data_IF_417902857882
#
_entry.id   IF_417902857882
#
_cell.length_a   1.000
_cell.length_b   1.000
_cell.length_c   1.000
_cell.angle_alpha   90.00
_cell.angle_beta   90.00
_cell.angle_gamma   90.00
#
_symmetry.space_group_name_H-M   'P 1'
#
loop_
_entity.id
_entity.type
_entity.pdbx_description
1 polymer ?
#
# COMPACT_ATOMS: atom_id res chain seq x y z
N UNK A 1 71.56 2.21 33.35
CA UNK A 1 71.10 0.36 33.61
C UNK A 1 70.63 0.35 31.92
N UNK A 2 70.91 -0.65 31.11
CA UNK A 2 70.51 -0.47 29.72
C UNK A 2 69.21 -1.87 29.68
N UNK A 3 68.34 -1.37 28.99
CA UNK A 3 66.71 -2.27 28.80
C UNK A 3 66.72 -2.42 27.81
N UNK A 4 66.06 -3.65 27.46
CA UNK A 4 65.47 -4.37 26.08
C UNK A 4 63.86 -4.91 26.18
N UNK A 5 63.30 -4.45 25.42
CA UNK A 5 61.55 -4.39 25.67
C UNK A 5 61.41 -5.30 24.49
N UNK A 6 60.71 -6.80 24.61
CA UNK A 6 60.06 -7.94 23.73
C UNK A 6 58.56 -8.31 24.02
N UNK A 7 57.82 -7.90 23.07
CA UNK A 7 56.50 -8.50 23.46
C UNK A 7 56.27 -10.01 23.01
N UNK A 8 55.92 -10.48 23.92
CA UNK A 8 55.80 -12.50 24.07
C UNK A 8 54.14 -12.69 23.33
N UNK A 9 53.97 -13.36 22.16
CA UNK A 9 53.35 -13.73 21.65
C UNK A 9 52.49 -15.31 22.48
N UNK A 10 51.09 -15.45 22.42
CA UNK A 10 50.46 -16.36 23.15
C UNK A 10 50.69 -17.81 22.28
N UNK A 11 51.86 -17.79 20.74
CA UNK A 11 51.84 -18.90 20.59
C UNK A 11 53.23 -19.20 19.98
N UNK A 12 54.55 -19.14 20.77
CA UNK A 12 55.59 -19.02 20.52
C UNK A 12 56.76 -17.84 21.53
N UNK A 13 57.54 -18.61 22.35
CA UNK A 13 58.36 -18.55 22.77
C UNK A 13 59.60 -16.97 22.07
N UNK A 14 59.22 -17.08 20.82
CA UNK A 14 60.12 -16.48 19.42
C UNK A 14 59.72 -15.37 19.08
N UNK A 15 59.82 -14.60 20.00
CA UNK A 15 59.91 -12.89 19.86
C UNK A 15 59.12 -11.98 18.50
N UNK A 16 58.69 -11.61 18.71
CA UNK A 16 58.27 -9.71 18.09
C UNK A 16 58.98 -8.72 18.75
N UNK A 17 60.04 -8.40 18.29
CA UNK A 17 60.85 -7.23 18.79
C UNK A 17 60.78 -6.39 18.96
N UNK A 18 59.84 -4.95 19.49
CA UNK A 18 59.27 -3.71 19.11
C UNK A 18 60.71 -2.89 18.98
N UNK A 19 61.94 -3.19 19.51
CA UNK A 19 63.15 -2.19 19.84
C UNK A 19 64.56 -3.56 20.13
N UNK A 20 65.21 -3.80 18.99
CA UNK A 20 66.56 -4.75 19.07
C UNK A 20 67.57 -3.94 19.79
N UNK A 21 67.48 -2.67 20.21
CA UNK A 21 68.38 -2.44 20.76
C UNK A 21 68.18 -2.01 22.36
N UNK A 22 69.73 -1.98 22.73
CA UNK A 22 69.72 -1.58 24.20
C UNK A 22 69.64 -0.30 24.67
N UNK A 23 68.68 0.33 25.48
CA UNK A 23 68.00 1.98 25.71
C UNK A 23 68.38 2.28 27.40
N UNK A 24 68.84 3.39 27.46
CA UNK A 24 68.82 3.62 29.01
C UNK A 24 67.19 4.33 29.56
N UNK A 25 66.62 4.32 28.53
CA UNK A 25 65.56 4.28 29.21
C UNK A 25 64.55 3.26 29.44
N UNK A 26 63.32 3.34 30.56
CA UNK A 26 62.35 2.39 31.11
C UNK A 26 61.69 2.40 29.71
N UNK A 27 61.40 1.14 29.17
CA UNK A 27 60.47 0.87 27.96
C UNK A 27 59.00 1.14 28.68
N UNK A 28 57.97 1.50 27.69
CA UNK A 28 56.77 1.77 28.07
C UNK A 28 56.30 0.96 26.64
N UNK A 29 54.59 0.42 27.30
CA UNK A 29 53.99 -0.31 26.19
C UNK A 29 52.52 0.16 26.55
N UNK A 30 51.92 -0.14 26.04
CA UNK A 30 50.45 0.57 25.73
C UNK A 30 48.91 -0.49 25.24
N UNK A 31 49.27 -1.92 24.13
CA UNK A 31 48.87 -2.42 23.94
C UNK A 31 48.78 -3.61 25.09
N UNK A 32 47.70 -4.62 25.37
CA UNK A 32 47.34 -5.56 25.81
C UNK A 32 48.53 -6.84 25.52
N UNK A 33 48.67 -7.71 26.24
CA UNK A 33 50.07 -8.48 26.39
C UNK A 33 50.63 -8.65 27.20
N UNK A 34 51.79 -9.69 26.98
CA UNK A 34 52.91 -9.88 27.85
C UNK A 34 54.12 -9.35 27.56
N UNK A 35 54.58 -8.15 28.44
CA UNK A 35 56.27 -7.85 27.95
C UNK A 35 56.90 -8.32 28.61
N UNK A 36 58.29 -9.07 27.83
CA UNK A 36 59.81 -9.15 28.92
C UNK A 36 60.44 -7.60 28.79
N UNK A 37 60.92 -7.11 29.74
CA UNK A 37 62.20 -6.44 30.01
C UNK A 37 63.31 -7.34 30.44
N UNK A 38 63.94 -7.27 29.35
CA UNK A 38 65.69 -7.86 29.93
C UNK A 38 66.30 -6.43 30.15
N UNK A 39 67.25 -6.54 31.37
CA UNK A 39 67.87 -5.21 32.17
C UNK A 39 69.46 -6.06 31.92
N UNK A 40 70.43 -4.57 31.97
CA UNK A 40 71.76 -4.97 32.52
C UNK A 40 72.45 -3.34 32.88
N UNK A 41 73.63 -3.93 33.77
CA UNK A 41 74.45 -2.72 34.08
C UNK A 41 75.01 -2.07 32.74
N UNK A 42 75.12 -1.09 32.50
CA UNK A 42 76.18 -0.33 31.90
C UNK A 42 77.09 0.31 32.86
N UNK A 43 78.11 -0.60 31.60
CA UNK A 43 79.66 -0.45 32.07
C UNK A 43 80.55 0.63 31.53
N UNK A 44 80.19 1.51 30.42
CA UNK A 44 80.62 2.55 29.46
C UNK A 44 81.56 2.17 28.94
N UNK A 45 83.26 2.82 29.08
CA UNK A 45 84.37 2.23 28.99
C UNK A 45 84.72 1.45 29.43
N UNK A 46 84.38 1.23 30.58
CA UNK A 46 85.24 -0.16 31.34
C UNK A 46 84.51 -1.18 31.35
N UNK A 47 83.50 -1.75 30.35
CA UNK A 47 83.04 -2.82 29.78
C UNK A 47 83.53 -4.18 29.53
N UNK A 48 84.86 -3.99 29.44
CA UNK A 48 85.88 -4.97 28.55
C UNK A 48 86.54 -5.69 30.31
N UNK A 49 86.09 -5.09 31.18
CA UNK A 49 86.45 -5.61 32.79
C UNK A 49 85.31 -6.40 33.55
N UNK A 50 84.53 -6.00 32.73
CA UNK A 50 83.28 -6.66 33.42
C UNK A 50 82.32 -7.51 32.81
N UNK A 51 82.09 -8.68 33.67
CA UNK A 51 80.67 -9.73 32.74
C UNK A 51 79.29 -9.22 33.32
N UNK A 52 78.43 -8.90 31.99
CA UNK A 52 77.33 -8.08 32.20
C UNK A 52 76.40 -9.01 32.96
N UNK A 53 75.55 -9.31 33.69
CA UNK A 53 74.87 -9.83 34.12
C UNK A 53 73.44 -9.30 33.88
N UNK A 54 72.52 -10.60 33.06
CA UNK A 54 71.05 -10.32 32.54
C UNK A 54 70.11 -10.38 33.64
N UNK A 55 69.53 -10.04 33.77
CA UNK A 55 68.42 -9.80 34.27
C UNK A 55 66.82 -10.20 33.58
N UNK A 56 65.94 -10.71 33.71
CA UNK A 56 64.92 -10.02 33.37
C UNK A 56 63.46 -9.78 34.26
N UNK A 57 62.56 -8.86 33.65
CA UNK A 57 61.04 -8.83 34.15
C UNK A 57 59.92 -9.02 33.29
N UNK A 58 58.66 -9.98 33.65
CA UNK A 58 57.94 -10.36 32.93
C UNK A 58 56.36 -9.23 33.31
N UNK A 59 56.13 -8.42 32.65
CA UNK A 59 54.99 -7.70 33.03
C UNK A 59 53.95 -7.47 31.99
N UNK A 60 52.44 -7.90 32.67
CA UNK A 60 51.36 -7.92 31.72
C UNK A 60 50.24 -6.95 31.77
N UNK A 61 50.33 -6.56 30.68
CA UNK A 61 48.85 -5.28 30.41
C UNK A 61 47.71 -6.21 29.97
N UNK A 62 46.86 -6.39 30.92
CA UNK A 62 45.75 -7.51 30.48
C UNK A 62 44.90 -6.41 29.68
N UNK A 63 43.76 -7.10 28.86
CA UNK A 63 43.20 -6.30 27.89
C UNK A 63 41.41 -5.64 28.92
N UNK A 64 41.34 -4.91 28.35
CA UNK A 64 40.00 -3.73 29.10
C UNK A 64 38.49 -4.84 28.38
N UNK A 65 37.67 -4.54 29.26
CA UNK A 65 36.09 -4.55 29.02
C UNK A 65 35.53 -3.74 29.01
N UNK A 66 34.41 -3.71 27.46
CA UNK A 66 33.56 -2.39 27.68
C UNK A 66 32.61 -2.63 28.05
N UNK A 67 32.26 -2.00 28.63
CA UNK A 67 30.77 -1.50 29.50
C UNK A 67 29.71 -1.23 28.32
N UNK A 68 28.70 -1.79 28.10
CA UNK A 68 27.81 -1.97 27.10
C UNK A 68 26.22 -1.85 27.85
N UNK A 69 25.64 -0.54 26.99
CA UNK A 69 23.89 -0.49 27.15
C UNK A 69 23.93 -1.34 25.95
N UNK A 70 22.89 -2.11 25.92
CA UNK A 70 22.38 -2.69 24.44
C UNK A 70 21.26 -2.07 23.92
N UNK A 71 21.15 -2.14 23.16
CA UNK A 71 19.98 -1.38 22.01
C UNK A 71 18.82 -2.14 22.29
N UNK A 72 17.50 -1.45 22.15
CA UNK A 72 16.10 -1.58 22.29
C UNK A 72 15.87 -2.09 21.10
N UNK A 73 14.66 -2.91 20.95
CA UNK A 73 13.71 -2.88 19.86
C UNK A 73 12.83 -1.69 19.75
N UNK A 74 12.43 -1.07 19.21
CA UNK A 74 11.04 -0.02 19.12
C UNK A 74 10.05 -0.62 18.87
N UNK A 75 9.14 -0.93 19.85
CA UNK A 75 8.05 -1.30 19.92
C UNK A 75 6.89 -0.28 19.32
N UNK A 76 5.92 -1.21 18.67
CA UNK A 76 4.32 -0.71 17.88
C UNK A 76 4.90 0.20 16.82
N UNK A 77 5.45 -0.33 15.78
CA UNK A 77 6.01 0.10 14.68
C UNK A 77 4.78 0.03 13.73
N UNK A 78 4.14 0.76 13.19
CA UNK A 78 3.02 0.15 12.27
C UNK A 78 3.71 1.22 10.92
N UNK A 79 3.58 0.44 9.50
CA UNK A 79 3.33 0.60 7.94
C UNK A 79 2.92 2.44 8.00
N UNK A 80 3.54 3.57 8.15
CA UNK A 80 3.40 4.48 7.27
C UNK A 80 4.09 4.91 6.45
N UNK A 81 4.57 4.11 5.64
CA UNK A 81 5.02 4.84 3.98
C UNK A 81 6.36 5.37 4.07
N UNK A 82 7.00 5.54 5.40
CA UNK A 82 8.52 5.80 5.55
C UNK A 82 9.72 5.02 6.26
N UNK A 83 10.54 5.29 5.67
CA UNK A 83 11.41 4.21 6.60
C UNK A 83 11.59 4.60 8.07
N UNK A 84 11.36 3.58 9.28
CA UNK A 84 11.31 3.60 10.27
C UNK A 84 12.65 3.12 11.24
N UNK A 85 13.23 3.96 12.00
CA UNK A 85 14.20 2.82 12.95
C UNK A 85 13.65 1.78 13.66
N UNK A 86 13.97 0.84 13.64
CA UNK A 86 14.01 -0.37 14.23
C UNK A 86 14.69 -0.59 15.75
N UNK A 87 15.34 0.18 16.06
CA UNK A 87 16.24 0.12 17.40
C UNK A 87 16.46 1.66 17.89
N UNK A 88 16.37 1.76 19.11
CA UNK A 88 16.84 2.51 19.86
C UNK A 88 18.25 2.18 20.18
N UNK A 89 19.47 2.92 19.61
CA UNK A 89 20.38 2.99 19.63
C UNK A 89 21.51 2.79 21.11
N UNK A 90 21.90 1.53 21.55
CA UNK A 90 23.11 1.72 22.63
C UNK A 90 24.09 2.41 22.71
N UNK A 91 25.00 1.61 23.40
CA UNK A 91 26.43 2.46 24.14
C UNK A 91 27.57 1.67 24.54
N UNK A 92 28.52 1.89 23.96
CA UNK A 92 30.09 1.08 24.90
C UNK A 92 30.98 2.26 25.22
N UNK A 93 31.45 1.84 25.99
CA UNK A 93 32.72 2.72 26.62
C UNK A 93 33.96 2.26 25.82
N UNK A 94 33.91 1.41 25.03
CA UNK A 94 34.98 0.81 23.53
C UNK A 94 34.41 0.41 22.79
N UNK A 95 35.08 0.36 21.42
CA UNK A 95 34.46 -0.12 20.17
C UNK A 95 33.26 0.31 19.83
N UNK A 96 32.69 0.47 18.84
CA UNK A 96 31.59 0.41 18.31
C UNK A 96 30.78 -0.31 18.35
N UNK A 97 28.97 -0.37 18.29
CA UNK A 97 27.93 -1.09 17.85
C UNK A 97 27.63 -1.08 16.63
N UNK A 98 27.85 -2.09 16.12
CA UNK A 98 27.16 -2.33 14.37
C UNK A 98 26.05 -3.20 14.96
N UNK A 99 25.24 -3.32 13.69
CA UNK A 99 23.90 -3.86 13.44
C UNK A 99 23.53 -4.55 12.22
N UNK A 100 23.01 -5.33 12.36
CA UNK A 100 23.40 -6.51 11.04
C UNK A 100 21.39 -6.78 11.17
N UNK A 101 20.48 -6.49 9.85
CA UNK A 101 19.22 -6.62 9.87
C UNK A 101 19.15 -8.08 8.89
N UNK A 102 18.89 -9.43 9.74
CA UNK A 102 18.51 -10.10 8.68
C UNK A 102 20.22 -11.21 8.32
N UNK A 103 20.15 -11.50 7.04
CA UNK A 103 21.18 -12.25 6.47
C UNK A 103 22.43 -10.85 5.95
N UNK A 104 21.50 -9.85 6.63
CA UNK A 104 22.58 -8.10 5.45
C UNK A 104 24.25 -8.15 6.01
N UNK A 105 24.80 -6.84 5.55
CA UNK A 105 26.27 -6.69 6.08
C UNK A 105 25.84 -6.10 7.51
N UNK A 106 27.00 -6.24 8.23
CA UNK A 106 27.26 -5.25 9.77
C UNK A 106 27.43 -3.85 9.38
N UNK A 107 26.40 -2.82 9.78
CA UNK A 107 26.55 -1.62 9.96
C UNK A 107 26.81 -0.84 11.10
N UNK A 108 27.55 0.66 11.12
CA UNK A 108 27.36 1.29 12.43
C UNK A 108 26.16 2.35 12.48
N UNK A 109 25.58 2.31 11.31
CA UNK A 109 24.24 2.92 11.49
C UNK A 109 22.61 2.57 12.13
N UNK A 110 22.11 3.02 12.60
CA UNK A 110 20.70 2.61 13.39
C UNK A 110 20.23 1.56 11.65
N UNK A 111 19.44 0.56 12.35
CA UNK A 111 18.99 -0.03 11.19
C UNK A 111 17.48 0.47 10.60
N UNK A 112 17.22 0.97 9.93
CA UNK A 112 16.37 1.22 9.37
C UNK A 112 15.27 0.27 7.99
N UNK A 113 13.99 0.21 8.32
CA UNK A 113 12.83 -0.24 7.33
C UNK A 113 11.97 0.24 7.04
N UNK A 114 10.91 0.04 5.69
CA UNK A 114 10.11 1.00 5.66
C UNK A 114 8.63 -0.30 5.45
N UNK A 115 9.06 -1.93 4.99
CA UNK A 115 7.62 -2.59 5.14
C UNK A 115 7.31 -3.23 6.42
N UNK A 116 6.04 -3.50 5.99
CA UNK A 116 5.31 -4.28 6.94
C UNK A 116 6.31 -6.18 7.01
N UNK A 117 6.79 -6.04 7.80
CA UNK A 117 7.62 -7.25 8.37
C UNK A 117 8.11 -7.61 9.50
N UNK A 118 8.30 -8.93 10.06
CA UNK A 118 9.40 -9.19 11.31
C UNK A 118 10.80 -9.07 10.66
N UNK A 119 11.64 -8.51 11.08
CA UNK A 119 12.82 -8.19 11.33
C UNK A 119 13.81 -8.34 12.37
N UNK A 120 14.36 -9.31 11.64
CA UNK A 120 15.75 -10.05 13.14
C UNK A 120 16.76 -8.88 12.82
N UNK A 121 17.10 -8.61 14.13
CA UNK A 121 18.22 -7.49 14.18
C UNK A 121 19.34 -7.75 15.20
N UNK A 122 20.57 -7.93 14.49
CA UNK A 122 21.90 -8.76 15.56
C UNK A 122 22.68 -7.13 15.67
N UNK A 123 23.01 -7.37 16.61
CA UNK A 123 24.24 -5.97 17.09
C UNK A 123 25.13 -7.03 18.09
N UNK A 124 26.58 -6.33 18.06
CA UNK A 124 28.16 -6.41 17.93
C UNK A 124 28.70 -5.80 18.31
N UNK A 125 29.65 -5.32 19.45
CA UNK A 125 31.09 -4.81 19.59
C UNK A 125 31.78 -5.03 18.94
N UNK A 126 32.27 -3.95 18.18
CA UNK A 126 33.42 -4.28 17.29
C UNK A 126 34.47 -2.97 17.36
N UNK A 127 35.38 -3.86 17.91
CA UNK A 127 36.96 -2.81 18.72
C UNK A 127 37.56 -2.47 17.14
N UNK A 128 37.67 -2.95 16.12
CA UNK A 128 38.50 -2.43 14.89
C UNK A 128 39.81 -3.01 15.08
N UNK A 129 40.73 -2.02 14.86
CA UNK A 129 42.22 -2.73 15.01
C UNK A 129 42.55 -2.80 16.43
N UNK A 130 42.03 -2.17 17.35
CA UNK A 130 41.92 -2.33 19.10
C UNK A 130 41.43 -4.17 19.55
N UNK A 131 41.19 -4.89 19.01
CA UNK A 131 40.65 -5.45 19.25
C UNK A 131 41.24 -6.72 20.02
N UNK A 132 43.08 -6.38 19.90
CA UNK A 132 44.14 -7.82 21.00
C UNK A 132 43.88 -6.60 22.11
N UNK A 133 43.47 -5.55 22.32
CA UNK A 133 43.51 -4.91 23.91
C UNK A 133 42.22 -4.86 24.20
N UNK A 134 41.30 -5.87 23.87
CA UNK A 134 39.53 -5.46 24.78
C UNK A 134 39.43 -7.28 24.39
N UNK A 135 38.85 -7.76 25.61
CA UNK A 135 37.94 -9.21 26.03
C UNK A 135 36.33 -8.91 24.62
N UNK A 136 36.36 -10.32 24.72
CA UNK A 136 35.35 -10.51 23.75
C UNK A 136 34.09 -9.58 23.46
N UNK A 137 33.54 -8.87 22.74
CA UNK A 137 32.21 -7.79 22.51
C UNK A 137 31.14 -8.89 22.81
N UNK A 138 30.36 -8.04 23.55
CA UNK A 138 28.80 -8.49 23.57
C UNK A 138 28.58 -8.55 22.17
N UNK A 139 27.33 -9.56 22.21
CA UNK A 139 26.60 -10.19 20.92
C UNK A 139 25.29 -10.02 21.70
N UNK A 140 24.08 -9.64 20.72
CA UNK A 140 23.26 -9.93 21.28
C UNK A 140 22.01 -9.97 19.89
N UNK A 141 20.99 -10.66 20.01
CA UNK A 141 19.81 -10.43 18.87
C UNK A 141 18.41 -10.32 19.22
N UNK A 142 17.37 -10.24 18.63
CA UNK A 142 15.72 -9.75 18.77
C UNK A 142 15.17 -9.46 17.96
N UNK A 143 13.91 -9.63 17.40
CA UNK A 143 12.90 -9.07 16.58
C UNK A 143 12.43 -8.07 16.31
N UNK A 144 12.07 -7.27 15.42
CA UNK A 144 11.34 -6.08 15.59
C UNK A 144 10.38 -6.21 14.37
N UNK A 145 9.14 -6.16 14.77
CA UNK A 145 8.02 -5.89 13.71
C UNK A 145 7.54 -4.77 13.51
N UNK A 146 7.33 -4.17 12.24
CA UNK A 146 6.55 -3.21 11.58
C UNK A 146 5.38 -4.16 11.04
N UNK A 147 4.43 -4.06 11.92
CA UNK A 147 2.70 -4.29 11.84
C UNK A 147 2.12 -3.76 10.74
N UNK A 148 1.46 -4.50 9.91
CA UNK A 148 0.40 -3.97 9.12
C UNK A 148 -0.61 -2.62 8.95
N UNK A 149 -0.54 -1.63 8.08
CA UNK A 149 -1.63 -0.91 8.38
C UNK A 149 -3.18 -0.93 8.27
N UNK A 150 -4.05 -0.06 8.86
CA UNK A 150 -5.33 -0.14 8.41
C UNK A 150 -5.90 0.68 7.39
N UNK A 151 -6.48 0.52 6.27
CA UNK A 151 -7.17 1.47 6.00
C UNK A 151 -7.90 1.91 6.35
N UNK A 152 -8.59 3.46 6.49
CA UNK A 152 -9.56 3.86 6.71
C UNK A 152 -10.52 4.45 5.38
N UNK A 153 -11.50 3.56 5.30
CA UNK A 153 -11.81 4.11 4.09
C UNK A 153 -13.92 4.47 4.20
N UNK A 154 -14.03 5.38 3.82
CA UNK A 154 -15.13 5.96 3.18
C UNK A 154 -15.69 5.49 2.01
N UNK A 155 -16.73 4.66 2.20
CA UNK A 155 -17.61 3.77 1.01
C UNK A 155 -18.07 5.13 0.25
N UNK A 156 -18.12 4.77 -1.06
CA UNK A 156 -18.94 5.31 -2.12
C UNK A 156 -20.25 5.20 -1.49
N UNK A 157 -20.95 5.99 -2.39
CA UNK A 157 -22.63 6.11 -2.23
C UNK A 157 -23.50 6.24 -3.53
N UNK A 158 -24.60 5.34 -3.63
CA UNK A 158 -25.09 5.32 -4.45
C UNK A 158 -25.95 6.89 -5.04
N UNK A 159 -25.85 7.33 -6.16
CA UNK A 159 -26.28 8.44 -7.14
C UNK A 159 -27.93 8.37 -6.60
N UNK A 160 -29.07 9.17 -5.84
CA UNK A 160 -30.36 8.58 -5.70
C UNK A 160 -30.84 9.63 -6.98
N UNK A 161 -32.14 9.07 -7.32
CA UNK A 161 -33.12 9.89 -7.93
C UNK A 161 -32.76 10.18 -9.73
N UNK A 162 -31.72 9.14 -10.45
CA UNK A 162 -31.36 9.20 -11.90
C UNK A 162 -32.54 8.83 -12.33
N UNK A 163 -32.81 9.61 -13.74
CA UNK A 163 -34.10 9.48 -14.42
C UNK A 163 -32.81 9.28 -16.06
N UNK A 164 -33.65 8.64 -16.83
CA UNK A 164 -33.15 8.97 -18.10
C UNK A 164 -33.09 9.53 -18.75
N UNK A 165 -32.08 10.87 -19.71
CA UNK A 165 -31.52 11.52 -20.14
C UNK A 165 -31.34 11.70 -21.36
N UNK A 166 -30.75 10.29 -21.26
CA UNK A 166 -30.19 10.36 -22.93
C UNK A 166 -28.30 10.73 -22.78
N UNK A 167 -27.51 11.37 -21.45
CA UNK A 167 -26.43 11.38 -21.37
C UNK A 167 -25.94 10.17 -20.23
N UNK A 168 -24.62 10.37 -20.50
CA UNK A 168 -23.95 9.43 -19.43
C UNK A 168 -24.11 9.96 -17.45
N UNK A 169 -24.28 9.14 -17.13
CA UNK A 169 -24.86 9.62 -15.74
C UNK A 169 -23.82 9.42 -14.51
N UNK A 170 -23.65 9.55 -13.69
CA UNK A 170 -22.65 9.11 -12.39
C UNK A 170 -23.45 8.00 -11.68
N UNK A 171 -22.98 6.77 -11.40
CA UNK A 171 -23.94 5.65 -10.86
C UNK A 171 -23.05 6.16 -9.11
N UNK A 172 -21.81 6.44 -8.91
CA UNK A 172 -22.13 6.87 -7.27
C UNK A 172 -21.07 7.83 -7.71
N UNK A 173 -20.96 8.55 -6.00
CA UNK A 173 -20.48 9.36 -4.96
C UNK A 173 -19.21 8.73 -5.13
N UNK A 174 -18.08 9.59 -5.07
CA UNK A 174 -16.90 9.20 -5.16
C UNK A 174 -16.27 8.47 -2.96
N UNK A 175 -15.89 7.37 -2.77
CA UNK A 175 -15.17 7.29 -1.52
C UNK A 175 -13.94 7.94 -1.53
N UNK A 176 -13.73 7.63 -0.31
CA UNK A 176 -11.80 7.75 0.17
C UNK A 176 -10.92 6.63 0.84
N UNK A 177 -9.58 7.10 1.06
CA UNK A 177 -9.24 5.88 1.55
C UNK A 177 -7.97 6.25 2.25
N UNK A 178 -7.15 5.89 3.45
CA UNK A 178 -5.83 6.58 4.02
C UNK A 178 -4.68 5.59 3.33
N UNK A 179 -5.18 5.02 2.52
CA UNK A 179 -4.03 3.73 1.84
C UNK A 179 -4.60 3.32 0.51
N UNK A 180 -3.92 3.39 -0.37
CA UNK A 180 -4.37 2.59 -2.19
C UNK A 180 -5.30 3.67 -2.36
N UNK A 181 -6.20 2.71 -3.27
CA UNK A 181 -6.64 3.55 -4.31
C UNK A 181 -8.02 3.13 -4.02
N UNK A 182 -9.36 3.61 -4.63
CA UNK A 182 -10.70 2.58 -4.92
C UNK A 182 -10.65 2.49 -6.60
N UNK A 183 -10.93 1.47 -6.52
CA UNK A 183 -11.35 0.66 -7.86
C UNK A 183 -12.49 0.38 -7.81
N UNK A 184 -13.32 0.46 -9.25
CA UNK A 184 -14.73 0.31 -9.62
C UNK A 184 -15.20 -0.89 -10.78
N UNK A 185 -16.02 -1.56 -10.49
CA UNK A 185 -15.86 -2.05 -11.57
C UNK A 185 -18.17 -2.24 -12.08
N UNK A 186 -18.72 -2.40 -12.80
CA UNK A 186 -20.05 -2.15 -13.41
C UNK A 186 -20.38 -3.21 -13.98
N UNK A 187 -21.65 -3.92 -13.22
CA UNK A 187 -22.36 -4.90 -13.89
C UNK A 187 -23.84 -4.12 -13.96
N UNK A 188 -24.24 -4.64 -15.35
CA UNK A 188 -25.65 -4.07 -15.45
C UNK A 188 -26.24 -5.20 -15.07
N UNK A 189 -27.62 -5.02 -14.74
CA UNK A 189 -28.55 -6.12 -14.26
C UNK A 189 -29.61 -5.70 -15.02
N UNK A 190 -29.57 -7.14 -15.53
CA UNK A 190 -31.20 -7.25 -16.44
C UNK A 190 -32.41 -7.89 -16.04
N UNK A 191 -33.30 -7.50 -15.96
CA UNK A 191 -34.15 -7.98 -15.10
C UNK A 191 -35.10 -9.42 -16.12
N UNK A 192 -35.11 -10.26 -15.50
CA UNK A 192 -35.93 -11.34 -16.23
C UNK A 192 -36.87 -11.28 -16.21
N UNK A 193 -37.55 -10.91 -17.03
CA UNK A 193 -39.49 -10.81 -16.89
C UNK A 193 -39.85 -12.06 -16.08
N UNK A 194 -40.85 -11.65 -15.05
CA UNK A 194 -41.50 -12.62 -14.32
C UNK A 194 -41.59 -12.74 -13.13
N UNK A 195 -39.91 -12.25 -12.63
CA UNK A 195 -39.93 -11.68 -11.21
C UNK A 195 -40.18 -10.49 -10.86
N UNK A 196 -41.27 -10.54 -9.86
CA UNK A 196 -41.72 -9.26 -9.96
C UNK A 196 -41.33 -8.88 -8.52
N UNK A 197 -40.14 -7.78 -8.10
CA UNK A 197 -39.86 -7.14 -6.89
C UNK A 197 -38.87 -7.59 -6.28
N UNK A 198 -38.25 -7.47 -6.54
CA UNK A 198 -36.22 -6.99 -6.00
C UNK A 198 -36.53 -6.20 -5.08
N UNK A 199 -36.89 -6.84 -3.66
CA UNK A 199 -36.70 -6.01 -2.38
C UNK A 199 -35.55 -5.94 -1.95
N UNK A 200 -34.97 -5.01 -2.31
CA UNK A 200 -33.67 -4.58 -1.68
C UNK A 200 -34.34 -3.10 -0.92
N UNK A 201 -34.99 -3.90 0.27
CA UNK A 201 -35.26 -3.35 1.28
C UNK A 201 -33.88 -3.85 2.25
N UNK A 202 -33.32 -3.09 2.66
CA UNK A 202 -31.77 -2.70 3.55
C UNK A 202 -31.58 -4.65 4.35
N UNK A 203 -31.01 -5.31 3.73
CA UNK A 203 -30.24 -6.38 3.97
C UNK A 203 -30.72 -7.97 3.79
N UNK A 204 -31.57 -7.60 2.43
CA UNK A 204 -31.75 -8.88 1.76
C UNK A 204 -30.79 -9.64 0.58
N UNK A 205 -29.93 -10.68 0.51
CA UNK A 205 -29.43 -11.51 0.03
C UNK A 205 -29.43 -11.26 -1.33
N UNK A 206 -29.03 -10.65 -2.14
CA UNK A 206 -29.05 -10.99 -3.92
C UNK A 206 -28.52 -12.58 -3.87
N UNK A 207 -29.05 -13.51 -4.55
CA UNK A 207 -28.61 -14.66 -5.23
C UNK A 207 -27.42 -14.16 -6.56
N UNK A 208 -26.61 -14.33 -6.42
CA UNK A 208 -25.21 -14.46 -7.36
C UNK A 208 -26.01 -14.53 -9.13
N UNK A 209 -26.80 -15.49 -9.14
CA UNK A 209 -26.62 -15.89 -10.50
C UNK A 209 -27.19 -15.30 -10.97
N UNK A 210 -27.89 -14.10 -11.01
CA UNK A 210 -28.36 -13.21 -12.18
C UNK A 210 -27.45 -11.84 -12.52
N UNK A 211 -25.99 -12.24 -12.10
CA UNK A 211 -25.34 -11.05 -12.70
C UNK A 211 -24.82 -11.62 -13.92
N UNK A 212 -24.87 -10.90 -15.07
CA UNK A 212 -24.42 -10.84 -16.53
C UNK A 212 -22.68 -10.72 -16.32
N UNK A 213 -21.98 -11.48 -15.83
CA UNK A 213 -20.56 -11.57 -15.94
C UNK A 213 -19.75 -11.23 -17.01
N UNK A 214 -20.20 -9.97 -17.61
CA UNK A 214 -18.98 -9.39 -18.52
C UNK A 214 -18.15 -8.74 -17.13
N UNK A 215 -17.17 -9.40 -17.12
CA UNK A 215 -16.34 -9.01 -16.35
C UNK A 215 -15.45 -7.43 -16.66
N UNK A 216 -15.83 -6.98 -16.67
CA UNK A 216 -15.21 -5.05 -16.45
C UNK A 216 -14.13 -4.99 -16.05
N UNK A 217 -13.33 -4.71 -16.53
CA UNK A 217 -12.15 -4.48 -15.86
C UNK A 217 -11.96 -2.89 -14.64
N UNK A 218 -11.16 -2.91 -13.85
CA UNK A 218 -10.93 -2.38 -12.71
C UNK A 218 -10.87 -1.41 -13.09
N UNK A 219 -11.20 -0.40 -12.62
CA UNK A 219 -10.85 1.75 -13.05
C UNK A 219 -11.23 2.33 -11.58
N UNK A 220 -10.38 3.27 -11.39
CA UNK A 220 -10.40 4.41 -10.06
C UNK A 220 -11.76 5.04 -10.86
N UNK A 221 -11.80 5.79 -12.51
CA UNK A 221 -12.45 6.81 -12.55
C UNK A 221 -14.16 5.87 -11.99
N UNK A 222 -15.15 6.91 -11.82
CA UNK A 222 -16.17 7.04 -11.41
C UNK A 222 -17.25 6.17 -12.68
N UNK A 223 -17.90 5.28 -11.95
CA UNK A 223 -18.59 4.79 -13.16
C UNK A 223 -19.66 5.29 -13.40
N UNK A 224 -20.10 5.87 -14.89
CA UNK A 224 -21.00 6.49 -15.44
C UNK A 224 -22.29 4.80 -16.47
N UNK A 225 -23.12 5.43 -16.45
CA UNK A 225 -23.97 4.72 -17.68
C UNK A 225 -25.39 5.64 -18.15
N UNK A 226 -25.87 5.16 -19.48
CA UNK A 226 -26.74 6.26 -19.95
C UNK A 226 -28.39 5.44 -19.55
N UNK A 227 -28.41 4.35 -19.84
CA UNK A 227 -29.36 3.56 -20.43
C UNK A 227 -30.76 3.23 -18.80
N UNK A 228 -31.83 3.33 -18.64
CA UNK A 228 -32.65 2.74 -17.97
C UNK A 228 -31.96 1.57 -17.80
N UNK A 229 -32.26 1.26 -15.69
CA UNK A 229 -31.76 -0.09 -15.63
C UNK A 229 -31.33 0.17 -13.94
N UNK A 230 -31.03 -1.67 -13.44
CA UNK A 230 -30.09 -1.38 -12.59
C UNK A 230 -28.94 -1.67 -12.61
N UNK A 231 -28.27 -1.24 -11.73
CA UNK A 231 -26.69 -1.48 -11.80
C UNK A 231 -25.93 -2.02 -10.35
N UNK A 232 -25.37 -2.86 -10.60
CA UNK A 232 -24.15 -3.04 -9.40
C UNK A 232 -22.86 -2.18 -9.76
N UNK A 233 -22.30 -1.31 -9.31
CA UNK A 233 -20.89 -1.15 -8.62
C UNK A 233 -19.81 -1.63 -7.56
N UNK A 234 -19.41 -2.59 -8.11
CA UNK A 234 -18.63 -3.13 -6.76
C UNK A 234 -17.05 -2.28 -6.99
N UNK A 235 -16.85 -2.21 -5.58
CA UNK A 235 -15.72 -1.63 -5.18
C UNK A 235 -14.59 -1.95 -4.29
N UNK A 236 -13.59 -2.08 -4.49
CA UNK A 236 -12.44 -2.42 -3.25
C UNK A 236 -11.20 -1.35 -3.75
N UNK A 237 -10.71 -1.38 -2.40
CA UNK A 237 -9.53 -0.68 -2.09
C UNK A 237 -7.84 -1.46 -2.51
N UNK A 238 -7.29 -0.81 -3.97
CA UNK A 238 -5.72 -1.55 -4.27
C UNK A 238 -4.66 -0.75 -3.80
N UNK A 239 -4.18 -1.35 -3.09
CA UNK A 239 -2.89 -0.92 -2.41
C UNK A 239 -1.30 -0.73 -3.58
N UNK A 240 -1.83 -1.54 -4.66
CA UNK A 240 -0.44 -1.45 -5.90
C UNK A 240 0.47 -2.26 -5.16
N UNK A 241 2.10 -1.34 -5.22
CA UNK A 241 2.96 -2.24 -4.30
C UNK A 241 3.04 -2.24 -3.60
N UNK A 242 2.64 -1.49 -2.70
CA UNK A 242 2.57 -1.58 -1.13
C UNK A 242 1.52 -2.82 -0.60
N UNK A 243 0.82 -3.57 -1.56
CA UNK A 243 0.00 -4.06 -0.79
C UNK A 243 -0.05 -5.18 0.32
N UNK A 244 1.28 -5.70 0.43
CA UNK A 244 1.81 -6.28 1.88
C UNK A 244 2.13 -5.83 2.77
N UNK A 245 1.70 -4.15 3.30
CA UNK A 245 1.89 -3.52 4.10
C UNK A 245 0.68 -3.03 5.05
N UNK A 246 -0.40 -3.79 3.73
CA UNK A 246 -1.46 -2.92 4.39
C UNK A 246 -2.51 -3.86 4.95
N UNK A 247 -3.57 -4.40 5.68
CA UNK A 247 -4.55 -5.48 5.93
C UNK A 247 -5.73 -5.22 5.20
N UNK A 248 -6.22 -6.35 4.17
CA UNK A 248 -7.30 -6.87 3.10
C UNK A 248 -8.03 -6.24 3.93
N UNK A 249 -8.89 -5.51 2.75
CA UNK A 249 -10.57 -4.58 2.99
C UNK A 249 -11.29 -5.32 1.74
N UNK A 250 -12.55 -5.80 2.37
CA UNK A 250 -13.15 -6.81 1.75
C UNK A 250 -14.00 -5.80 0.29
N UNK A 251 -13.84 -6.47 -0.75
CA UNK A 251 -14.55 -5.69 -1.67
C UNK A 251 -15.91 -5.52 -1.06
N UNK A 252 -17.11 -4.31 -1.58
CA UNK A 252 -18.61 -3.92 -1.21
C UNK A 252 -19.21 -3.74 -2.34
N UNK A 253 -20.16 -3.63 -2.55
CA UNK A 253 -21.32 -3.54 -3.59
C UNK A 253 -22.51 -2.51 -3.40
N UNK A 254 -22.73 -1.89 -4.56
CA UNK A 254 -23.88 -0.80 -4.41
C UNK A 254 -24.60 -0.74 -5.35
N UNK A 255 -25.87 -0.64 -5.17
CA UNK A 255 -26.83 -0.63 -6.53
C UNK A 255 -27.67 0.67 -6.57
N UNK A 256 -27.83 0.92 -7.86
CA UNK A 256 -27.90 2.15 -8.77
C UNK A 256 -29.40 1.84 -9.41
N UNK A 257 -30.37 2.65 -9.19
CA UNK A 257 -31.07 2.77 -10.76
C UNK A 257 -31.46 4.08 -11.32
N UNK A 258 -31.38 3.70 -12.51
CA UNK A 258 -31.55 4.89 -13.24
C UNK A 258 -33.25 4.79 -13.52
N UNK A 259 -34.24 5.54 -13.09
CA UNK A 259 -35.32 5.28 -13.93
C UNK A 259 -35.89 5.66 -15.09
N UNK A 260 -36.97 5.29 -15.66
CA UNK A 260 -37.07 5.38 -17.11
C UNK A 260 -37.99 7.04 -17.27
N UNK A 261 -37.56 7.70 -18.12
CA UNK A 261 -38.57 8.62 -18.18
C UNK A 261 -39.55 8.32 -18.52
N UNK A 262 -40.60 9.56 -18.07
CA UNK A 262 -41.82 10.03 -18.80
C UNK A 262 -41.77 10.36 -20.04
N UNK A 263 -42.39 9.88 -20.75
CA UNK A 263 -42.79 10.21 -21.86
C UNK A 263 -43.94 11.57 -21.85
N UNK A 264 -43.60 13.03 -22.23
CA UNK A 264 -44.53 13.69 -22.09
C UNK A 264 -46.02 13.60 -23.60
N UNK A 265 -47.04 13.50 -23.73
CA UNK A 265 -48.12 13.65 -24.36
C UNK A 265 -48.87 14.64 -24.65
N UNK A 266 -49.02 15.60 -25.61
CA UNK A 266 -50.07 16.45 -25.94
C UNK A 266 -51.26 15.24 -26.83
N UNK A 267 -52.54 15.03 -26.14
CA UNK A 267 -53.30 14.59 -27.20
C UNK A 267 -53.62 15.09 -28.66
N UNK A 268 -54.32 14.25 -29.67
CA UNK A 268 -54.52 15.14 -30.74
C UNK A 268 -56.07 15.86 -30.33
N UNK A 269 -56.58 16.67 -31.30
CA UNK A 269 -57.73 17.36 -31.16
C UNK A 269 -58.37 17.21 -32.38
N UNK A 270 -59.80 16.76 -32.49
CA UNK A 270 -60.68 16.75 -32.90
C UNK A 270 -61.49 17.43 -34.22
N UNK A 271 -60.94 17.61 -35.44
CA UNK A 271 -61.28 19.08 -36.12
C UNK A 271 -62.55 18.98 -36.49
N UNK A 272 -63.23 20.33 -36.10
CA UNK A 272 -64.67 20.66 -35.86
C UNK A 272 -65.00 21.25 -36.99
N UNK A 273 -66.56 21.17 -37.24
CA UNK A 273 -67.21 21.72 -38.41
C UNK A 273 -66.88 20.88 -39.68
N UNK A 274 -66.40 19.83 -40.06
CA UNK A 274 -65.87 19.13 -41.11
C UNK A 274 -67.61 18.95 -41.91
N UNK A 275 -67.95 18.90 -42.85
CA UNK A 275 -68.72 18.51 -44.11
C UNK A 275 -68.65 17.50 -44.96
N UNK A 276 -69.39 16.33 -45.41
CA UNK A 276 -69.07 15.66 -46.15
C UNK A 276 -68.82 16.35 -47.64
N UNK A 277 -67.78 16.35 -48.32
CA UNK A 277 -67.41 16.83 -49.35
C UNK A 277 -66.99 15.82 -50.67
N UNK A 278 -66.99 14.99 -50.29
CA UNK A 278 -66.61 13.20 -51.04
C UNK A 278 -65.15 13.69 -51.40
N UNK A 279 -64.43 14.46 -50.59
CA UNK A 279 -62.81 14.09 -50.48
C UNK A 279 -62.43 13.67 -49.11
N UNK A 280 -61.03 13.06 -48.60
CA UNK A 280 -60.60 13.08 -47.66
C UNK A 280 -60.10 14.21 -46.84
N UNK A 281 -60.72 14.02 -45.57
CA UNK A 281 -60.91 14.82 -44.79
C UNK A 281 -59.91 14.21 -43.26
N UNK A 282 -59.22 15.52 -42.96
CA UNK A 282 -58.18 15.45 -41.89
C UNK A 282 -59.38 15.21 -40.31
N UNK A 283 -59.11 14.45 -39.90
CA UNK A 283 -60.34 13.79 -38.60
C UNK A 283 -59.73 14.98 -37.28
N UNK A 284 -58.33 14.79 -37.29
CA UNK A 284 -57.61 15.61 -35.73
C UNK A 284 -56.77 16.55 -36.28
N UNK A 285 -56.34 17.30 -35.27
CA UNK A 285 -54.91 18.24 -35.26
C UNK A 285 -53.91 17.56 -34.62
N UNK A 286 -52.79 17.03 -35.13
CA UNK A 286 -51.90 16.49 -34.79
C UNK A 286 -51.82 16.65 -33.02
N UNK A 287 -51.47 15.51 -32.38
CA UNK A 287 -50.98 15.15 -31.12
C UNK A 287 -49.32 15.58 -31.31
N UNK A 288 -49.15 15.53 -29.93
CA UNK A 288 -47.27 15.53 -29.81
C UNK A 288 -46.84 14.61 -28.64
N UNK A 289 -45.63 14.61 -28.65
CA UNK A 289 -44.65 13.64 -28.04
C UNK A 289 -43.34 14.31 -27.58
N UNK A 290 -42.71 14.14 -26.40
CA UNK A 290 -41.44 14.54 -26.15
C UNK A 290 -40.11 13.86 -26.65
N UNK A 291 -41.10 12.34 -26.74
CA UNK A 291 -39.78 10.85 -27.37
C UNK A 291 -41.14 9.93 -28.34
N UNK A 292 -40.15 9.41 -28.66
CA UNK A 292 -41.16 8.43 -29.82
C UNK A 292 -41.95 9.17 -30.84
N UNK A 293 -42.88 8.26 -31.54
CA UNK A 293 -43.50 8.44 -32.68
C UNK A 293 -44.99 8.49 -32.58
N UNK A 294 -45.38 9.69 -32.53
CA UNK A 294 -46.92 9.67 -32.67
C UNK A 294 -47.96 9.17 -33.94
N UNK A 295 -48.31 7.95 -33.54
CA UNK A 295 -49.07 7.10 -34.13
C UNK A 295 -50.94 7.12 -34.39
N UNK A 296 -51.40 7.05 -35.05
CA UNK A 296 -52.78 6.89 -35.43
C UNK A 296 -53.51 6.21 -36.19
N UNK A 297 -54.28 5.41 -35.58
CA UNK A 297 -55.49 4.84 -36.49
C UNK A 297 -56.63 5.01 -36.84
N UNK A 298 -57.64 5.10 -37.43
CA UNK A 298 -58.79 5.23 -37.74
C UNK A 298 -59.97 3.93 -37.53
N UNK A 299 -60.25 3.90 -36.94
CA UNK A 299 -61.51 2.70 -36.59
C UNK A 299 -61.09 2.08 -36.90
N UNK A 300 -60.79 0.85 -37.41
CA UNK A 300 -60.55 -0.73 -37.54
C UNK A 300 -59.17 -0.71 -38.59
N UNK A 301 -58.68 0.31 -38.84
CA UNK A 301 -57.80 0.12 -39.63
C UNK A 301 -56.04 0.23 -39.32
N UNK A 302 -55.11 0.29 -39.75
CA UNK A 302 -53.45 0.66 -39.59
C UNK A 302 -53.11 1.10 -38.56
N UNK A 303 -52.14 1.30 -37.79
CA UNK A 303 -51.76 2.31 -37.55
C UNK A 303 -50.68 3.05 -38.10
N UNK A 304 -50.54 4.53 -38.40
CA UNK A 304 -49.71 5.04 -39.27
C UNK A 304 -49.40 6.36 -38.72
N UNK A 305 -47.75 7.03 -39.03
CA UNK A 305 -48.00 8.35 -38.51
C UNK A 305 -48.02 9.64 -39.12
N UNK A 306 -48.89 9.43 -40.15
CA UNK A 306 -50.03 9.63 -40.97
C UNK A 306 -50.85 10.84 -40.27
N UNK A 307 -51.36 11.82 -40.42
CA UNK A 307 -52.86 12.10 -39.62
C UNK A 307 -53.97 11.32 -40.70
N UNK A 308 -54.58 11.20 -39.40
CA UNK A 308 -55.86 10.03 -40.30
C UNK A 308 -57.09 10.97 -40.97
N UNK A 309 -57.28 10.67 -41.81
CA UNK A 309 -58.38 10.62 -42.79
C UNK A 309 -59.29 9.95 -42.97
N UNK A 310 -60.75 10.83 -43.43
CA UNK A 310 -61.42 9.76 -43.86
C UNK A 310 -62.52 10.49 -44.69
N UNK A 311 -63.34 10.08 -45.93
CA UNK A 311 -64.12 10.45 -47.17
C UNK A 311 -65.48 10.32 -46.51
N UNK A 312 -65.76 9.07 -46.18
CA UNK A 312 -67.32 9.04 -45.48
C UNK A 312 -67.96 9.68 -44.45
N UNK A 313 -69.13 10.38 -44.78
CA UNK A 313 -70.01 11.03 -43.32
C UNK A 313 -70.34 9.47 -42.47
N UNK A 314 -70.15 10.16 -41.24
CA UNK A 314 -70.43 9.23 -39.59
C UNK A 314 -69.48 9.58 -38.48
N UNK A 315 -69.55 8.53 -37.55
CA UNK A 315 -68.81 8.85 -36.76
C UNK A 315 -67.67 8.18 -37.03
N UNK A 316 -65.93 8.74 -37.12
CA UNK A 316 -64.88 7.61 -36.76
C UNK A 316 -64.47 8.17 -35.43
N UNK A 317 -63.76 6.73 -34.76
CA UNK A 317 -63.26 6.76 -33.96
C UNK A 317 -61.66 6.54 -33.88
N UNK A 318 -60.88 8.26 -33.66
CA UNK A 318 -59.34 8.17 -34.00
C UNK A 318 -59.00 7.53 -32.59
N UNK A 319 -57.87 6.74 -32.68
CA UNK A 319 -57.27 5.89 -31.72
C UNK A 319 -55.84 6.31 -31.89
N UNK A 320 -54.89 6.91 -30.58
CA UNK A 320 -53.54 7.32 -30.62
C UNK A 320 -52.82 6.58 -29.93
N UNK A 321 -51.21 6.83 -30.28
CA UNK A 321 -50.43 5.76 -29.53
C UNK A 321 -49.01 6.65 -29.80
N UNK A 322 -47.96 6.27 -28.45
CA UNK A 322 -46.61 6.62 -28.80
C UNK A 322 -45.73 5.48 -29.00
N UNK A 323 -45.08 5.42 -29.99
CA UNK A 323 -44.21 4.05 -30.48
C UNK A 323 -43.02 4.69 -30.03
N UNK A 324 -42.15 3.49 -29.42
CA UNK A 324 -40.62 4.21 -28.94
C UNK A 324 -39.33 2.86 -29.85
#
# INVERSE_FOLDING_TARGET
MLYKVTKLDDSNIDQQSTDESWQTVIPTAKDAGIYRIDYMVDFGENKDNYVPVLGYVDVEIAKATAQVTAPRPVDDLVFDGNKQALVEAGSTTGGKIEYRVNEGQWQEEVPTARNADTYFVEYRVNFGEDANNWNDGDVGAFDVEIAKATAQVTAPKPVNGLVFNGNEQALVEAGSTTGGKIEYRVHPIFKVDGVNEYQVHSGGNISESQIVEEEGDWSTEIPTAINAGWYCVEYRVNFGEDANNWNDVDPDMIYVEIDKATAQVTAPKPVEGLKYNRKEQTLVEAGSTSVGTMEYKVDEGEWSADLPKAADAGEHVVYYRVNF
#
